data_IF_075334143635
#
_entry.id   IF_075334143635
#
_cell.length_a   1.000
_cell.length_b   1.000
_cell.length_c   1.000
_cell.angle_alpha   90.00
_cell.angle_beta   90.00
_cell.angle_gamma   90.00
#
_symmetry.space_group_name_H-M   'P 1'
#
loop_
_entity.id
_entity.type
_entity.pdbx_description
1 polymer ?
#
# COMPACT_ATOMS: atom_id res chain seq x y z
N UNK A 1 17.99 93.15 -3.26
CA UNK A 1 17.70 91.91 -4.39
C UNK A 1 18.71 90.80 -3.94
N UNK A 2 19.52 90.39 -3.18
CA UNK A 2 19.83 89.25 -2.61
C UNK A 2 18.84 88.48 -1.74
N UNK A 3 17.76 88.41 -1.44
CA UNK A 3 16.68 87.90 -0.51
C UNK A 3 15.53 86.79 -1.74
N UNK A 4 15.22 86.97 -2.92
CA UNK A 4 14.95 85.99 -3.77
C UNK A 4 15.44 85.06 -4.42
N UNK A 5 16.57 85.01 -4.42
CA UNK A 5 17.69 83.87 -4.68
C UNK A 5 17.96 82.55 -3.55
N UNK A 6 17.89 83.44 -2.34
CA UNK A 6 17.99 81.66 -1.32
C UNK A 6 16.47 81.57 -1.06
N UNK A 7 15.36 81.59 -1.81
CA UNK A 7 13.96 81.37 -1.36
C UNK A 7 13.82 80.25 -2.57
N UNK A 8 14.34 80.84 -3.67
CA UNK A 8 13.87 79.57 -4.82
C UNK A 8 15.30 77.95 -4.76
N UNK A 9 16.04 78.45 -3.65
CA UNK A 9 17.37 77.45 -3.50
C UNK A 9 16.82 76.50 -2.90
N UNK A 10 15.92 77.26 -1.92
CA UNK A 10 15.43 76.29 -0.60
C UNK A 10 13.91 75.56 -1.06
N UNK A 11 13.50 75.68 -1.65
CA UNK A 11 12.48 75.22 -2.33
C UNK A 11 12.86 74.08 -3.28
N UNK A 12 13.16 74.14 -3.93
CA UNK A 12 14.29 73.28 -5.26
C UNK A 12 14.83 71.95 -4.36
N UNK A 13 15.72 72.05 -3.42
CA UNK A 13 16.45 70.80 -2.77
C UNK A 13 14.90 70.93 -1.78
N UNK A 14 14.23 71.29 -1.60
CA UNK A 14 12.89 70.56 -0.23
C UNK A 14 11.95 69.35 -1.42
N UNK A 15 12.01 70.05 -3.09
CA UNK A 15 11.28 69.40 -3.41
C UNK A 15 12.17 68.23 -4.15
N UNK A 16 13.54 67.68 -4.25
CA UNK A 16 13.99 66.81 -4.52
C UNK A 16 13.98 66.01 -3.55
N UNK A 17 14.37 66.41 -2.08
CA UNK A 17 13.78 65.52 -1.12
C UNK A 17 13.15 64.62 -0.90
N UNK A 18 11.71 65.31 -1.11
CA UNK A 18 10.79 64.78 -1.29
C UNK A 18 10.28 63.71 -2.35
N UNK A 19 10.72 63.90 -3.47
CA UNK A 19 10.77 62.96 -4.88
C UNK A 19 11.30 61.47 -4.47
N UNK A 20 12.74 61.69 -3.80
CA UNK A 20 13.37 60.68 -3.51
C UNK A 20 12.71 59.83 -2.41
N UNK A 21 11.99 60.30 -1.05
CA UNK A 21 11.38 59.86 -0.17
C UNK A 21 10.86 59.22 -0.77
N UNK A 22 9.88 59.51 -1.69
CA UNK A 22 8.41 58.89 -2.03
C UNK A 22 8.72 57.92 -3.29
N UNK A 23 10.35 57.50 -3.56
CA UNK A 23 10.31 56.76 -4.57
C UNK A 23 11.16 55.52 -3.65
N UNK A 24 11.44 55.99 -3.07
CA UNK A 24 11.94 54.80 -1.60
C UNK A 24 11.14 53.86 -1.08
N UNK A 25 10.06 55.01 -0.74
CA UNK A 25 8.94 54.32 0.17
C UNK A 25 7.80 53.55 -1.09
N UNK A 26 7.57 53.98 -2.68
CA UNK A 26 7.40 53.13 -3.23
C UNK A 26 8.22 51.40 -3.78
N UNK A 27 9.35 51.80 -3.34
CA UNK A 27 10.03 50.10 -3.97
C UNK A 27 10.17 49.62 -2.16
N UNK A 28 10.31 50.19 -1.61
CA UNK A 28 10.06 49.60 -0.05
C UNK A 28 8.43 48.68 0.13
N UNK A 29 7.50 49.40 -0.19
CA UNK A 29 5.92 49.13 -0.73
C UNK A 29 6.20 47.69 -1.78
N UNK A 30 6.89 47.50 -2.59
CA UNK A 30 6.84 46.67 -3.61
C UNK A 30 7.65 45.45 -3.25
N UNK A 31 8.70 45.61 -2.64
CA UNK A 31 8.92 44.68 -2.11
C UNK A 31 8.43 43.92 -0.84
N UNK A 32 7.79 44.64 0.03
CA UNK A 32 7.05 44.57 0.96
C UNK A 32 6.03 43.58 0.58
N UNK A 33 5.39 43.76 -0.56
CA UNK A 33 4.27 43.32 -1.34
C UNK A 33 4.63 42.06 -1.71
N UNK A 34 5.88 41.47 -2.69
CA UNK A 34 6.31 40.11 -2.63
C UNK A 34 6.98 39.39 -1.43
N UNK A 35 7.13 39.93 -0.61
CA UNK A 35 7.89 39.20 0.45
C UNK A 35 6.26 38.78 1.35
N UNK A 36 5.32 39.38 1.41
CA UNK A 36 3.57 38.93 1.79
C UNK A 36 3.51 37.94 1.02
N UNK A 37 3.17 38.40 -0.24
CA UNK A 37 3.07 37.28 -1.23
C UNK A 37 3.45 36.11 -1.33
N UNK A 38 4.99 36.13 -1.25
CA UNK A 38 5.52 34.74 -1.28
C UNK A 38 5.51 33.86 0.09
N UNK A 39 5.07 34.85 1.11
CA UNK A 39 4.90 34.09 2.91
C UNK A 39 3.60 33.52 2.31
N UNK A 40 2.52 33.80 2.06
CA UNK A 40 1.14 33.58 1.77
C UNK A 40 1.12 32.57 0.95
N UNK A 41 1.79 32.50 -0.49
CA UNK A 41 2.10 31.28 -0.83
C UNK A 41 2.84 29.90 -0.11
N UNK A 42 3.72 30.13 0.56
CA UNK A 42 4.29 29.17 1.69
C UNK A 42 3.28 28.78 2.50
N UNK A 43 2.98 29.72 3.18
CA UNK A 43 1.59 29.38 3.96
C UNK A 43 0.29 28.56 3.11
N UNK A 44 -0.07 28.97 1.94
CA UNK A 44 -0.91 28.02 1.20
C UNK A 44 -0.24 26.88 1.08
N UNK A 45 0.79 26.39 0.11
CA UNK A 45 1.28 25.22 -0.02
C UNK A 45 1.61 24.38 1.44
N UNK A 46 1.35 25.07 2.59
CA UNK A 46 1.82 23.85 3.99
C UNK A 46 0.18 23.75 4.53
N UNK A 47 -0.76 24.26 4.02
CA UNK A 47 -2.12 24.23 4.25
C UNK A 47 -3.02 23.24 3.31
N UNK A 48 -2.08 23.34 2.36
CA UNK A 48 -2.71 22.29 1.46
C UNK A 48 -2.54 21.06 2.25
N UNK A 49 -3.95 19.93 2.37
CA UNK A 49 -3.71 19.01 3.40
C UNK A 49 -3.13 17.74 1.97
N UNK A 50 -2.28 17.17 1.98
CA UNK A 50 -1.80 16.25 1.15
C UNK A 50 -3.13 14.93 1.29
N UNK A 51 -4.30 15.38 0.92
CA UNK A 51 -5.51 15.07 0.98
C UNK A 51 -5.96 14.28 -0.48
N UNK A 52 -5.43 13.44 -0.91
CA UNK A 52 -5.79 12.91 -2.53
C UNK A 52 -4.35 11.97 -2.90
N UNK A 53 -4.32 10.86 -1.82
CA UNK A 53 -3.64 9.61 -2.70
C UNK A 53 -4.37 8.44 -2.07
N UNK A 54 -5.71 8.19 -1.61
CA UNK A 54 -6.57 7.12 -1.51
C UNK A 54 -7.65 6.65 -1.95
N UNK A 55 -7.50 6.33 -3.65
CA UNK A 55 -8.36 4.79 -3.98
C UNK A 55 -7.25 4.62 -5.36
N UNK A 56 -7.25 3.27 -5.31
CA UNK A 56 -6.54 2.99 -6.55
C UNK A 56 -7.00 2.93 -7.03
N UNK A 57 -6.54 4.06 -8.71
CA UNK A 57 -7.37 4.38 -9.58
C UNK A 57 -6.60 3.02 -11.03
N UNK A 58 -6.14 2.74 -10.28
CA UNK A 58 -4.88 1.95 -10.78
C UNK A 58 -6.01 0.65 -12.15
N UNK A 59 -5.96 0.54 -13.16
CA UNK A 59 -6.99 0.17 -13.66
C UNK A 59 -5.95 -1.24 -14.03
N UNK A 60 -6.94 -2.44 -13.92
CA UNK A 60 -6.25 -3.91 -14.24
C UNK A 60 -6.01 -3.88 -15.66
N UNK A 61 -4.46 -4.10 -15.83
CA UNK A 61 -3.99 -3.91 -17.40
C UNK A 61 -4.31 -5.59 -17.98
N UNK A 62 -4.35 -6.55 -17.27
CA UNK A 62 -4.35 -7.95 -17.62
C UNK A 62 -5.50 -8.67 -16.93
N UNK A 63 -6.21 -9.45 -18.15
CA UNK A 63 -6.73 -10.63 -17.03
C UNK A 63 -6.16 -11.68 -16.39
N UNK A 64 -5.43 -11.67 -15.97
CA UNK A 64 -4.56 -12.54 -15.36
C UNK A 64 -4.45 -11.86 -14.04
N UNK A 65 -4.55 -10.08 -14.28
CA UNK A 65 -4.32 -9.77 -12.74
C UNK A 65 -5.51 -9.69 -11.80
N UNK A 66 -4.86 -9.58 -10.10
CA UNK A 66 -5.79 -10.06 -8.96
C UNK A 66 -6.00 -8.36 -9.05
N UNK A 67 -7.49 -8.31 -8.93
CA UNK A 67 -7.84 -7.14 -8.86
C UNK A 67 -8.31 -6.57 -7.12
N UNK A 68 -8.48 -7.83 -6.23
CA UNK A 68 -8.54 -7.37 -4.61
C UNK A 68 -8.36 -8.49 -4.30
N UNK A 69 -8.27 -8.62 -3.15
CA UNK A 69 -7.81 -9.94 -1.77
C UNK A 69 -8.86 -9.70 -1.05
N UNK A 70 -9.15 -10.63 -0.28
CA UNK A 70 -9.68 -11.07 1.16
C UNK A 70 -8.36 -12.05 2.30
N UNK A 71 -8.47 -11.29 2.96
CA UNK A 71 -7.69 -11.49 3.88
C UNK A 71 -8.39 -11.45 4.94
N UNK A 72 -8.14 -13.15 5.97
CA UNK A 72 -8.75 -13.62 6.95
C UNK A 72 -7.74 -13.84 8.55
N UNK A 73 -7.94 -13.28 9.53
CA UNK A 73 -7.34 -13.67 10.14
C UNK A 73 -7.87 -14.67 11.66
N UNK A 74 -7.36 -15.30 12.26
CA UNK A 74 -7.63 -16.18 13.38
C UNK A 74 -7.00 -15.93 14.10
N UNK A 75 -7.37 -16.35 15.35
CA UNK A 75 -6.52 -16.22 16.85
C UNK A 75 -5.48 -17.40 16.78
N UNK A 76 -4.55 -16.96 17.49
CA UNK A 76 -3.29 -17.67 17.45
C UNK A 76 -3.76 -18.61 19.04
N UNK A 77 -3.70 -19.98 18.36
CA UNK A 77 -3.31 -21.36 19.70
C UNK A 77 -2.17 -20.84 20.33
N UNK A 78 -2.51 -20.62 21.53
CA UNK A 78 -1.21 -20.30 22.50
C UNK A 78 -0.14 -21.61 22.27
N UNK A 79 1.26 -21.03 22.42
CA UNK A 79 2.38 -22.19 21.58
C UNK A 79 2.26 -23.27 23.10
N UNK A 80 2.26 -24.33 23.01
CA UNK A 80 2.65 -25.79 23.91
C UNK A 80 3.72 -24.46 24.23
N UNK A 81 3.50 -24.06 25.60
CA UNK A 81 5.09 -23.94 25.99
C UNK A 81 5.94 -24.77 26.26
N UNK A 82 6.86 -24.44 25.67
CA UNK A 82 8.06 -25.74 26.26
C UNK A 82 8.39 -26.04 27.56
N UNK A 83 7.17 -27.64 28.10
CA UNK A 83 6.99 -28.77 28.76
C UNK A 83 8.04 -29.75 28.33
N UNK A 84 9.29 -29.43 28.79
CA UNK A 84 9.56 -31.56 28.94
C UNK A 84 8.83 -32.26 29.18
N UNK A 85 8.49 -33.05 28.35
CA UNK A 85 7.68 -34.16 28.27
C UNK A 85 7.21 -35.39 27.44
N UNK A 86 7.82 -36.10 27.01
CA UNK A 86 7.34 -37.35 26.19
C UNK A 86 6.12 -37.52 26.71
N UNK A 87 5.05 -37.47 26.14
CA UNK A 87 4.12 -38.42 25.98
C UNK A 87 3.29 -38.52 24.64
N UNK A 88 3.05 -40.00 24.19
CA UNK A 88 2.97 -40.53 23.15
C UNK A 88 1.47 -40.41 22.94
N UNK A 89 0.34 -39.99 22.38
CA UNK A 89 -0.94 -39.83 22.58
C UNK A 89 -1.24 -40.01 20.74
N UNK A 90 -1.95 -40.98 21.29
CA UNK A 90 -2.43 -41.18 19.29
C UNK A 90 -3.70 -40.41 18.72
N UNK A 91 -3.72 -40.18 17.56
CA UNK A 91 -4.67 -39.57 16.97
C UNK A 91 -4.89 -38.50 16.08
N UNK A 92 -4.91 -38.02 15.32
CA UNK A 92 -5.59 -37.67 14.20
C UNK A 92 -4.88 -36.58 13.19
N UNK A 93 -5.02 -37.36 11.27
CA UNK A 93 -4.84 -36.83 9.92
C UNK A 93 -3.25 -35.96 10.06
N UNK A 94 -2.56 -37.35 9.42
CA UNK A 94 -1.59 -36.52 8.48
C UNK A 94 -1.43 -35.28 7.98
N UNK A 95 -0.69 -34.15 9.02
CA UNK A 95 0.38 -32.84 9.03
C UNK A 95 0.60 -32.67 7.67
N UNK A 96 0.52 -31.77 6.87
CA UNK A 96 1.81 -31.92 5.60
C UNK A 96 2.94 -31.77 6.33
N UNK A 97 4.22 -32.81 6.01
CA UNK A 97 5.35 -32.68 6.47
C UNK A 97 6.00 -31.78 5.78
N UNK A 98 6.29 -30.47 6.40
CA UNK A 98 7.49 -29.72 6.02
C UNK A 98 8.81 -29.82 6.29
N UNK A 99 10.38 -29.85 5.93
CA UNK A 99 11.14 -30.34 6.36
C UNK A 99 11.44 -29.65 7.46
N UNK A 100 12.28 -30.68 8.01
CA UNK A 100 12.27 -30.79 9.58
C UNK A 100 12.78 -29.57 10.69
N UNK A 101 13.28 -28.34 9.82
CA UNK A 101 13.89 -27.35 10.43
C UNK A 101 13.12 -25.91 10.71
N UNK A 102 11.58 -26.15 10.54
CA UNK A 102 10.89 -24.38 11.24
C UNK A 102 9.65 -25.27 11.10
N UNK A 103 8.96 -25.92 12.39
CA UNK A 103 7.26 -25.73 13.03
C UNK A 103 7.42 -24.28 13.10
N UNK A 104 6.12 -23.82 12.20
CA UNK A 104 5.65 -22.93 12.81
C UNK A 104 5.39 -22.43 14.24
N UNK A 105 5.88 -21.07 14.78
CA UNK A 105 6.20 -20.65 15.71
C UNK A 105 5.26 -20.43 16.63
N UNK A 106 4.34 -20.74 15.38
CA UNK A 106 2.78 -20.20 15.68
C UNK A 106 1.78 -20.68 15.29
N UNK A 107 0.79 -21.35 16.00
CA UNK A 107 -0.05 -22.13 15.20
C UNK A 107 -1.28 -21.72 14.99
N UNK A 108 -2.44 -21.27 14.09
CA UNK A 108 -3.57 -20.40 14.70
C UNK A 108 -4.73 -21.60 14.27
N UNK A 109 -6.12 -21.05 15.19
CA UNK A 109 -7.26 -21.75 15.27
C UNK A 109 -7.93 -21.14 14.27
N UNK A 110 -8.36 -22.15 13.01
CA UNK A 110 -9.18 -22.06 11.84
C UNK A 110 -10.76 -22.23 11.99
N UNK A 111 -10.92 -23.07 13.16
CA UNK A 111 -12.45 -23.25 13.70
C UNK A 111 -12.80 -21.64 14.07
N UNK A 112 -12.41 -20.65 14.18
CA UNK A 112 -12.99 -19.02 14.85
C UNK A 112 -12.23 -17.77 14.04
N UNK A 113 -12.55 -17.63 13.11
CA UNK A 113 -12.33 -16.37 12.26
C UNK A 113 -12.72 -15.41 12.62
N UNK A 114 -11.64 -14.39 13.31
CA UNK A 114 -11.73 -13.13 14.18
C UNK A 114 -12.27 -12.14 13.24
N UNK A 115 -11.63 -11.78 11.74
CA UNK A 115 -11.84 -10.89 11.16
C UNK A 115 -11.63 -11.52 9.13
N UNK A 116 -12.47 -10.55 8.35
CA UNK A 116 -12.08 -11.07 7.12
C UNK A 116 -12.06 -9.29 6.78
N UNK A 117 -11.30 -8.85 6.02
CA UNK A 117 -10.94 -7.54 5.36
C UNK A 117 -10.59 -7.90 3.96
N UNK A 118 -11.51 -7.52 3.06
CA UNK A 118 -11.45 -7.08 1.75
C UNK A 118 -10.38 -5.95 1.07
N UNK A 119 -9.15 -6.24 0.09
CA UNK A 119 -8.31 -5.03 -0.57
C UNK A 119 -8.81 -5.30 -2.03
N UNK A 120 -8.54 -3.48 -2.30
CA UNK A 120 -8.63 -3.57 -3.33
C UNK A 120 -7.41 -3.18 -3.98
N UNK A 121 -6.93 -3.79 -5.27
CA UNK A 121 -5.70 -3.83 -5.56
C UNK A 121 -5.40 -2.47 -6.66
N UNK A 122 -6.53 -3.11 -7.73
CA UNK A 122 -6.69 -2.26 -9.37
C UNK A 122 -8.48 -2.56 -9.28
N UNK A 123 -8.66 -1.65 -9.92
CA UNK A 123 -10.05 -1.71 -10.84
C UNK A 123 -10.06 -2.37 -12.45
N UNK A 124 -11.70 -2.79 -12.03
CA UNK A 124 -11.85 -3.98 -12.91
C UNK A 124 -11.97 -2.60 -14.20
N UNK A 125 -11.81 -3.35 -15.46
CA UNK A 125 -12.31 -2.76 -16.42
C UNK A 125 -13.71 -2.58 -16.66
N UNK A 126 -14.64 -2.24 -17.64
CA UNK A 126 -15.67 -1.95 -18.18
C UNK A 126 -16.65 -2.16 -17.17
N UNK A 127 -17.08 -1.33 -16.39
CA UNK A 127 -17.83 -1.41 -15.30
C UNK A 127 -18.05 -2.71 -14.36
N UNK A 128 -17.21 -3.46 -14.09
CA UNK A 128 -17.28 -4.95 -13.50
C UNK A 128 -16.65 -4.59 -12.29
N UNK A 129 -17.19 -4.30 -10.87
CA UNK A 129 -16.65 -4.59 -9.52
C UNK A 129 -15.73 -5.77 -9.40
N UNK A 130 -14.86 -5.35 -8.74
CA UNK A 130 -13.75 -6.21 -8.00
C UNK A 130 -14.59 -6.51 -6.79
N UNK A 131 -15.32 -7.60 -6.66
CA UNK A 131 -15.93 -8.14 -5.51
C UNK A 131 -15.71 -9.62 -5.35
N UNK A 132 -15.64 -10.30 -4.64
CA UNK A 132 -15.81 -11.68 -4.05
C UNK A 132 -17.18 -12.50 -4.43
N UNK A 133 -16.75 -13.67 -5.57
CA UNK A 133 -17.89 -14.39 -5.97
C UNK A 133 -16.92 -15.78 -6.00
N UNK A 134 -17.90 -16.75 -6.27
CA UNK A 134 -17.62 -18.31 -6.08
C UNK A 134 -16.49 -18.39 -7.54
N UNK A 135 -16.83 -18.28 -8.95
CA UNK A 135 -16.73 -18.20 -10.15
C UNK A 135 -15.24 -17.38 -10.43
N UNK A 136 -15.10 -15.99 -9.55
CA UNK A 136 -13.48 -15.16 -10.08
C UNK A 136 -12.14 -15.42 -8.83
N UNK A 137 -13.06 -16.19 -8.01
CA UNK A 137 -11.72 -16.41 -6.36
C UNK A 137 -11.16 -17.57 -6.22
N UNK A 138 -9.58 -17.36 -6.19
CA UNK A 138 -8.79 -18.52 -5.97
C UNK A 138 -8.26 -18.71 -4.38
N UNK A 139 -8.82 -19.32 -3.54
CA UNK A 139 -8.52 -19.63 -2.66
C UNK A 139 -6.95 -20.02 -2.14
N UNK A 140 -6.18 -19.63 -1.70
CA UNK A 140 -4.67 -19.70 -1.53
C UNK A 140 -4.62 -21.04 -0.39
N UNK A 141 -4.86 -20.31 0.88
CA UNK A 141 -4.66 -20.94 2.05
C UNK A 141 -5.83 -20.86 3.08
N UNK A 142 -5.95 -21.07 4.02
CA UNK A 142 -7.47 -20.41 5.23
C UNK A 142 -7.20 -18.80 5.02
N UNK A 143 -6.42 -18.03 4.89
CA UNK A 143 -5.87 -16.79 5.16
C UNK A 143 -6.17 -15.99 3.63
N UNK A 144 -5.39 -16.46 3.13
CA UNK A 144 -5.75 -15.39 1.90
C UNK A 144 -6.71 -16.07 0.68
N UNK A 145 -7.45 -15.16 0.37
CA UNK A 145 -8.22 -15.26 -1.09
C UNK A 145 -8.12 -14.39 -2.37
N UNK A 146 -7.58 -14.55 -2.92
CA UNK A 146 -7.13 -13.69 -4.43
C UNK A 146 -8.75 -13.53 -5.43
N UNK A 147 -8.78 -12.67 -5.66
CA UNK A 147 -9.89 -12.20 -6.88
C UNK A 147 -9.63 -11.71 -7.84
N UNK A 148 -10.10 -11.80 -8.84
CA UNK A 148 -9.88 -11.81 -10.11
C UNK A 148 -11.35 -10.59 -10.65
N UNK A 149 -10.98 -9.72 -12.25
CA UNK A 149 -11.96 -9.27 -12.14
C UNK A 149 -13.05 -10.07 -13.01
N UNK A 150 -12.54 -11.40 -13.76
CA UNK A 150 -13.34 -12.47 -14.76
C UNK A 150 -13.55 -13.33 -14.29
N UNK A 151 -14.03 -14.31 -14.48
CA UNK A 151 -13.91 -15.98 -14.38
C UNK A 151 -12.58 -16.34 -14.37
N UNK A 152 -12.36 -16.98 -13.53
CA UNK A 152 -11.07 -18.23 -13.49
C UNK A 152 -11.07 -19.25 -14.31
N UNK A 153 -11.99 -19.79 -14.76
CA UNK A 153 -12.41 -20.49 -15.53
C UNK A 153 -11.89 -20.21 -17.51
N UNK A 154 -11.95 -18.76 -17.18
CA UNK A 154 -12.20 -18.21 -18.51
C UNK A 154 -11.03 -17.78 -19.00
N UNK A 155 -9.70 -17.29 -17.88
CA UNK A 155 -8.53 -16.80 -17.99
C UNK A 155 -7.87 -17.73 -17.39
N UNK A 156 -8.12 -18.89 -16.71
CA UNK A 156 -6.88 -19.89 -16.38
C UNK A 156 -7.26 -21.31 -17.00
N UNK A 157 -7.11 -21.26 -18.82
CA UNK A 157 -7.44 -22.98 -19.44
C UNK A 157 -6.63 -23.84 -19.39
N UNK A 158 -5.26 -23.49 -18.86
CA UNK A 158 -4.44 -24.70 -18.94
C UNK A 158 -3.90 -25.02 -17.33
N UNK A 159 -3.69 -25.86 -17.65
CA UNK A 159 -3.02 -27.06 -16.36
C UNK A 159 -1.88 -25.99 -16.00
N UNK A 160 -1.69 -26.31 -14.47
CA UNK A 160 -0.04 -25.56 -14.07
C UNK A 160 1.08 -26.97 -14.35
N UNK A 161 2.32 -26.55 -15.06
CA UNK A 161 2.91 -26.95 -15.48
C UNK A 161 4.70 -26.67 -14.72
N UNK A 162 6.16 -27.14 -14.52
CA UNK A 162 7.09 -26.80 -14.43
C UNK A 162 6.93 -25.69 -13.34
N UNK A 163 7.73 -24.53 -14.19
CA UNK A 163 7.75 -23.25 -13.17
C UNK A 163 6.64 -22.24 -13.30
N UNK A 164 5.52 -23.04 -13.79
CA UNK A 164 4.49 -22.02 -13.79
C UNK A 164 3.44 -22.31 -12.32
N UNK A 165 4.13 -23.82 -12.13
CA UNK A 165 3.51 -23.76 -10.33
C UNK A 165 3.42 -23.19 -9.25
N UNK A 166 4.57 -21.97 -9.18
CA UNK A 166 4.86 -20.93 -8.52
C UNK A 166 3.68 -20.02 -8.06
N UNK A 167 2.77 -19.91 -7.25
CA UNK A 167 2.35 -18.31 -6.93
C UNK A 167 3.26 -17.55 -6.07
N UNK A 168 2.79 -16.51 -6.26
CA UNK A 168 3.60 -15.23 -5.15
C UNK A 168 2.59 -14.15 -4.92
N UNK A 169 2.37 -14.26 -3.56
CA UNK A 169 1.86 -12.89 -2.47
C UNK A 169 2.27 -12.07 -1.87
N UNK A 170 2.51 -10.89 -2.52
CA UNK A 170 3.56 -10.05 -1.80
C UNK A 170 2.62 -8.72 -1.29
N UNK A 171 3.48 -8.72 -0.01
CA UNK A 171 2.93 -7.66 1.03
C UNK A 171 3.13 -7.43 2.34
N UNK A 172 2.51 -6.52 3.27
CA UNK A 172 2.81 -6.61 4.06
C UNK A 172 2.98 -7.86 5.68
N UNK A 173 4.24 -8.45 5.99
CA UNK A 173 3.86 -9.60 6.76
C UNK A 173 3.42 -9.23 8.48
N UNK A 174 2.80 -9.84 8.89
CA UNK A 174 2.16 -9.76 10.59
C UNK A 174 3.73 -9.96 11.47
N UNK A 175 3.13 -9.44 12.18
CA UNK A 175 3.97 -9.64 13.43
C UNK A 175 4.76 -11.09 13.69
N UNK A 176 4.00 -11.95 13.39
CA UNK A 176 3.82 -13.03 14.27
C UNK A 176 4.38 -13.92 12.66
N UNK A 177 4.66 -13.27 11.86
CA UNK A 177 5.44 -13.78 10.34
C UNK A 177 4.86 -15.03 9.71
N UNK A 178 3.54 -14.90 10.06
CA UNK A 178 2.88 -16.29 9.44
C UNK A 178 1.63 -15.90 8.45
N UNK A 179 1.15 -14.45 8.29
CA UNK A 179 0.51 -14.06 8.16
C UNK A 179 0.57 -12.95 7.38
N UNK A 180 -0.27 -12.28 6.22
CA UNK A 180 0.34 -10.95 5.98
C UNK A 180 -0.95 -9.81 6.33
N UNK A 181 -0.71 -8.59 6.62
CA UNK A 181 -1.85 -7.73 7.12
C UNK A 181 -2.38 -6.47 6.07
N UNK A 182 -1.37 -6.40 4.68
CA UNK A 182 -2.08 -6.11 3.64
C UNK A 182 -1.41 -6.90 1.95
N UNK A 183 -2.03 -6.73 1.04
CA UNK A 183 -1.54 -7.06 -0.18
C UNK A 183 -1.23 -5.97 -1.08
N UNK A 184 -0.09 -6.17 -2.11
CA UNK A 184 0.23 -5.04 -2.78
C UNK A 184 0.45 -5.66 -4.22
N UNK A 185 0.27 -6.82 -4.07
CA UNK A 185 0.97 -7.53 -5.67
C UNK A 185 1.06 -9.21 -5.69
N UNK A 186 -0.12 -9.83 -6.56
CA UNK A 186 0.06 -11.49 -7.05
C UNK A 186 0.82 -11.75 -7.87
N UNK A 187 1.46 -12.54 -8.33
CA UNK A 187 1.63 -12.80 -9.09
C UNK A 187 1.51 -14.14 -9.38
N UNK A 188 0.84 -14.53 -10.48
CA UNK A 188 0.39 -15.64 -10.65
C UNK A 188 -0.15 -16.20 -12.33
N UNK A 189 0.11 -17.68 -12.91
CA UNK A 189 0.48 -18.09 -14.23
C UNK A 189 -0.79 -18.76 -14.40
N UNK A 190 -1.28 -19.56 -13.45
CA UNK A 190 -2.42 -20.94 -13.55
C UNK A 190 -2.88 -21.35 -12.72
N UNK A 191 -4.13 -21.57 -12.86
CA UNK A 191 -5.09 -22.24 -11.75
C UNK A 191 -4.80 -24.00 -10.95
N UNK A 192 -4.18 -23.88 -9.84
CA UNK A 192 -4.11 -25.40 -9.40
C UNK A 192 -5.21 -26.13 -9.14
N UNK A 193 -5.79 -27.14 -9.89
CA UNK A 193 -7.17 -27.96 -9.57
C UNK A 193 -7.44 -28.29 -8.03
N UNK A 194 -6.22 -29.02 -7.42
CA UNK A 194 -5.57 -29.51 -6.12
C UNK A 194 -5.16 -28.57 -4.91
N UNK A 195 -5.62 -27.25 -5.16
CA UNK A 195 -5.15 -26.59 -4.41
C UNK A 195 -3.86 -26.19 -4.04
N UNK A 196 -3.16 -25.22 -2.89
CA UNK A 196 -1.87 -24.83 -2.98
C UNK A 196 -1.57 -25.10 -1.86
N UNK A 197 0.20 -25.38 -1.58
CA UNK A 197 1.10 -25.43 -0.36
C UNK A 197 1.62 -24.25 -0.29
N UNK A 198 1.59 -23.46 0.92
CA UNK A 198 2.59 -22.53 1.13
C UNK A 198 4.23 -23.19 1.32
N UNK A 199 5.51 -22.78 0.65
CA UNK A 199 6.39 -23.52 0.57
C UNK A 199 7.43 -22.60 1.29
N UNK A 200 7.55 -21.34 1.13
CA UNK A 200 8.55 -20.67 2.10
C UNK A 200 7.82 -18.97 1.98
N UNK A 201 8.34 -18.63 2.75
CA UNK A 201 8.27 -16.70 2.78
C UNK A 201 9.56 -16.45 2.51
N UNK A 202 9.43 -15.21 1.49
CA UNK A 202 10.92 -14.52 1.09
C UNK A 202 10.78 -13.02 1.61
N UNK A 203 11.88 -12.42 1.83
CA UNK A 203 12.33 -11.19 2.29
C UNK A 203 12.00 -10.53 0.68
N UNK A 204 10.91 -9.38 0.09
CA UNK A 204 11.13 -8.38 -0.74
C UNK A 204 11.59 -7.03 -0.68
N UNK A 205 11.18 -6.15 -1.59
CA UNK A 205 12.04 -4.79 -1.87
C UNK A 205 10.71 -4.04 -0.76
N UNK A 206 11.28 -2.82 -0.17
CA UNK A 206 10.21 -2.16 0.44
C UNK A 206 9.48 -2.79 2.00
N UNK A 207 10.75 -3.74 3.05
CA UNK A 207 10.15 -4.33 3.89
C UNK A 207 8.61 -4.96 3.78
N UNK A 208 8.57 -5.36 2.14
CA UNK A 208 7.21 -6.48 2.24
C UNK A 208 8.08 -8.14 1.79
N UNK A 209 6.91 -8.88 1.91
CA UNK A 209 7.46 -9.97 1.90
C UNK A 209 6.58 -10.60 1.09
N UNK A 210 7.07 -11.82 0.26
CA UNK A 210 6.57 -12.79 -0.77
C UNK A 210 6.00 -13.96 0.07
N UNK A 211 5.18 -14.32 -0.05
CA UNK A 211 4.61 -15.95 0.34
C UNK A 211 4.07 -16.63 -0.72
N UNK A 212 5.23 -17.77 -0.93
CA UNK A 212 5.47 -18.54 -2.18
C UNK A 212 4.81 -19.58 -2.06
N UNK A 213 3.84 -20.01 -2.71
CA UNK A 213 2.66 -21.26 -3.13
C UNK A 213 3.16 -21.94 -4.38
N UNK A 214 2.68 -23.53 -4.09
CA UNK A 214 3.21 -24.72 -5.20
C UNK A 214 1.61 -24.73 -4.96
N UNK A 215 1.33 -25.40 -6.43
CA UNK A 215 0.50 -26.25 -6.64
C UNK A 215 0.54 -27.98 -5.77
N UNK A 216 -0.72 -28.41 -5.35
CA UNK A 216 -0.89 -29.94 -4.98
C UNK A 216 -0.98 -30.79 -6.11
#
# INVERSE_FOLDING_TARGET
MWRQFIISGFQAVMFQQFLTTICLLSRYLQVFSLFTLIRFLLILFVLIPVKAMNDSDIICNNLEMICGVQLRSYSLLEAISEGSGWDSGSGMSEFPLYDEFFTPMHRFDFSNMISATNETICQCANETKCELKMENSIKLDEMITLILCDSVKDIFRFPCRGARSLTRVIGRIHESGESLTSVTEAVFFCKCDRGYKRIKIEPWINDLYAFVYRCL
#
